data_IF_830292028145
#
_entry.id   IF_830292028145
#
_cell.length_a   1.000
_cell.length_b   1.000
_cell.length_c   1.000
_cell.angle_alpha   90.00
_cell.angle_beta   90.00
_cell.angle_gamma   90.00
#
_symmetry.space_group_name_H-M   'P 1'
#
loop_
_entity.id
_entity.type
_entity.pdbx_description
1 polymer ?
#
# COMPACT_ATOMS: atom_id res chain seq x y z
N UNK A 1 -4.96 28.79 31.38
CA UNK A 1 -5.47 29.03 29.68
C UNK A 1 -4.43 28.39 29.01
N UNK A 2 -4.30 26.81 28.77
CA UNK A 2 -3.42 26.68 27.91
C UNK A 2 -3.62 27.04 26.24
N UNK A 3 -2.68 27.41 25.54
CA UNK A 3 -3.03 28.12 24.09
C UNK A 3 -1.87 26.61 23.50
N UNK A 4 -3.16 26.04 23.34
CA UNK A 4 -2.77 24.79 22.02
C UNK A 4 -2.83 25.02 20.56
N UNK A 5 -1.55 26.24 20.52
CA UNK A 5 -1.56 26.75 19.55
C UNK A 5 -1.94 25.33 18.48
N UNK A 6 -2.32 25.27 17.15
CA UNK A 6 -2.98 24.06 16.16
C UNK A 6 -1.25 23.81 15.50
N UNK A 7 -1.07 22.54 16.05
CA UNK A 7 0.11 22.17 15.29
C UNK A 7 0.28 22.30 13.54
N UNK A 8 1.04 22.74 13.21
CA UNK A 8 1.30 23.17 11.30
C UNK A 8 1.00 21.36 10.62
N UNK A 9 -0.47 22.04 10.09
CA UNK A 9 -0.40 20.61 8.94
C UNK A 9 0.74 19.98 8.26
N UNK A 10 0.98 18.92 7.74
CA UNK A 10 2.05 18.50 6.97
C UNK A 10 1.85 18.99 5.70
N UNK A 11 2.70 19.44 5.39
CA UNK A 11 2.69 19.73 3.68
C UNK A 11 2.41 18.41 3.13
N UNK A 12 1.09 18.41 1.71
CA UNK A 12 0.82 17.72 0.86
C UNK A 12 2.22 16.25 0.62
N UNK A 13 2.03 15.40 0.26
CA UNK A 13 2.85 14.69 0.07
C UNK A 13 2.94 14.81 -1.71
N UNK A 14 3.96 14.55 -2.31
CA UNK A 14 3.84 15.25 -3.77
C UNK A 14 4.90 13.90 -4.53
N UNK A 15 4.06 13.80 -5.54
CA UNK A 15 4.25 13.02 -6.46
C UNK A 15 5.53 12.65 -7.27
N UNK A 16 6.42 11.48 -6.65
CA UNK A 16 7.75 11.38 -7.12
C UNK A 16 8.50 11.73 -5.69
N UNK A 17 7.90 12.53 -4.73
CA UNK A 17 8.89 12.75 -3.34
C UNK A 17 9.38 11.28 -2.79
N UNK A 18 10.03 11.11 -1.86
CA UNK A 18 10.72 10.04 -1.14
C UNK A 18 10.90 10.14 0.23
N UNK A 19 9.61 9.35 1.18
CA UNK A 19 9.68 9.39 2.26
C UNK A 19 10.39 8.23 3.02
N UNK A 20 10.53 8.51 4.32
CA UNK A 20 10.77 7.68 5.45
C UNK A 20 9.21 6.69 5.92
N UNK A 21 9.50 5.24 6.24
CA UNK A 21 7.79 4.45 6.23
C UNK A 21 7.12 5.40 7.58
N UNK A 22 8.10 5.55 8.53
CA UNK A 22 7.24 6.34 9.55
C UNK A 22 6.89 7.76 9.53
N UNK A 23 7.72 8.25 8.54
CA UNK A 23 7.16 9.70 8.11
C UNK A 23 5.93 9.63 7.12
N UNK A 24 5.47 8.25 6.84
CA UNK A 24 4.13 8.21 5.65
C UNK A 24 2.80 7.91 6.31
N UNK A 25 3.19 6.64 7.62
CA UNK A 25 2.75 6.48 8.58
C UNK A 25 2.26 7.50 9.39
N UNK A 26 2.86 8.28 10.21
CA UNK A 26 2.47 10.05 10.62
C UNK A 26 2.17 10.81 9.66
N UNK A 27 1.84 10.99 8.82
CA UNK A 27 1.20 11.58 7.81
C UNK A 27 -0.32 11.41 7.85
N UNK A 28 -0.21 9.83 7.24
CA UNK A 28 -1.49 9.49 7.30
C UNK A 28 -2.14 9.05 8.17
N UNK A 29 -1.86 9.67 9.54
CA UNK A 29 -2.52 8.83 10.94
C UNK A 29 -2.58 7.38 11.20
N UNK A 30 -1.75 6.48 10.41
CA UNK A 30 -1.52 5.12 10.68
C UNK A 30 -1.09 4.37 12.18
N UNK A 31 -1.32 3.42 12.47
CA UNK A 31 -1.28 2.40 13.95
C UNK A 31 -0.26 2.52 13.79
N UNK A 32 0.47 2.46 14.89
CA UNK A 32 1.80 1.67 14.75
C UNK A 32 2.16 0.72 15.25
N UNK A 33 1.49 -0.47 13.92
CA UNK A 33 1.34 -1.95 13.97
C UNK A 33 1.74 -2.70 12.86
N UNK A 34 1.79 -3.93 12.66
CA UNK A 34 1.84 -4.60 11.28
C UNK A 34 0.60 -5.14 10.79
N UNK A 35 0.33 -5.10 9.91
CA UNK A 35 1.61 -5.28 8.95
C UNK A 35 2.02 -3.84 7.74
N UNK A 36 3.22 -4.38 7.71
CA UNK A 36 3.92 -2.85 7.23
C UNK A 36 3.59 -2.76 5.26
N UNK A 37 2.82 -3.07 4.75
CA UNK A 37 2.48 -3.40 3.24
C UNK A 37 0.97 -2.86 3.15
N UNK A 38 0.68 -2.48 4.44
CA UNK A 38 -0.78 -0.99 4.27
C UNK A 38 -0.58 -0.69 5.43
N UNK A 39 -0.75 0.74 5.32
CA UNK A 39 -1.36 1.78 6.56
C UNK A 39 -2.95 1.41 6.54
N UNK A 40 -2.79 1.91 8.05
CA UNK A 40 -4.74 1.54 8.83
C UNK A 40 -4.74 2.14 10.07
N UNK A 41 -5.39 2.35 10.31
CA UNK A 41 -5.90 2.79 11.56
C UNK A 41 -7.07 2.42 11.91
N UNK A 42 -6.97 1.03 12.79
CA UNK A 42 -7.96 0.37 13.46
C UNK A 42 -8.42 -0.68 12.60
N UNK A 43 -9.42 -0.68 11.72
CA UNK A 43 -9.63 -2.06 10.58
C UNK A 43 -9.29 -1.54 8.83
N UNK A 44 -9.40 0.04 9.26
CA UNK A 44 -9.72 0.33 7.75
C UNK A 44 -8.29 0.64 7.30
N UNK A 45 -7.70 0.35 5.73
CA UNK A 45 -6.78 1.03 5.18
C UNK A 45 -6.77 2.20 4.88
N UNK A 46 -5.88 2.96 4.95
CA UNK A 46 -5.98 4.35 4.70
C UNK A 46 -4.53 4.85 3.33
N UNK A 47 -3.41 3.57 3.46
CA UNK A 47 -2.56 3.80 2.52
C UNK A 47 -1.98 2.35 1.72
N UNK A 48 -1.24 2.38 1.23
CA UNK A 48 0.07 1.10 0.98
C UNK A 48 1.45 1.57 0.60
N UNK A 49 2.48 0.26 1.02
CA UNK A 49 3.19 0.80 0.81
C UNK A 49 4.11 -0.46 0.21
N UNK A 50 4.34 -0.46 -1.31
CA UNK A 50 4.61 -1.33 -1.78
C UNK A 50 5.93 -1.69 -2.75
N UNK A 51 6.44 -2.38 -1.54
CA UNK A 51 8.51 -2.72 -2.11
C UNK A 51 7.97 -3.44 -3.29
N UNK A 52 8.81 -2.77 -4.55
CA UNK A 52 8.99 -3.44 -5.82
C UNK A 52 9.45 -4.53 -6.15
N UNK A 53 10.24 -5.64 -5.09
CA UNK A 53 10.82 -6.68 -4.70
C UNK A 53 9.76 -7.52 -4.44
N UNK A 54 8.46 -7.34 -4.09
CA UNK A 54 7.61 -7.94 -3.50
C UNK A 54 6.40 -7.58 -4.11
N UNK A 55 6.24 -6.53 -4.49
CA UNK A 55 4.95 -6.53 -5.52
C UNK A 55 5.47 -5.73 -7.01
N UNK A 56 6.28 -6.34 -8.46
CA UNK A 56 7.06 -5.88 -9.35
C UNK A 56 6.13 -5.56 -9.94
N UNK A 57 4.67 -5.43 -9.83
CA UNK A 57 3.73 -4.58 -10.56
C UNK A 57 2.88 -3.54 -9.94
N UNK A 58 3.69 -2.87 -8.77
CA UNK A 58 3.10 -1.59 -8.32
C UNK A 58 3.05 -0.24 -9.11
N UNK A 59 3.90 -0.55 -9.90
CA UNK A 59 3.95 0.78 -11.02
C UNK A 59 3.45 0.90 -12.22
N UNK A 60 3.05 -0.61 -12.50
CA UNK A 60 1.93 -0.73 -13.55
C UNK A 60 0.50 0.04 -13.77
N UNK A 61 0.42 -0.15 -15.23
CA UNK A 61 -0.93 0.21 -15.12
C UNK A 61 -1.83 -1.14 -15.96
N UNK A 62 -2.86 -1.75 -15.17
CA UNK A 62 -3.21 -1.37 -13.77
C UNK A 62 -2.38 -1.97 -13.02
N UNK A 63 -2.36 -1.01 -11.63
CA UNK A 63 -1.36 -1.44 -10.15
C UNK A 63 -1.43 -2.62 -9.49
N UNK A 64 -0.87 -3.78 -9.50
CA UNK A 64 -1.13 -5.22 -8.82
C UNK A 64 -0.34 -5.12 -7.45
N UNK A 65 -1.13 -4.96 -6.33
CA UNK A 65 -1.09 -5.63 -5.18
C UNK A 65 -1.08 -7.21 -4.97
N UNK A 66 0.38 -8.01 -4.51
CA UNK A 66 0.86 -8.74 -4.51
C UNK A 66 0.40 -9.25 -2.96
N UNK A 67 -0.71 -9.56 -2.41
CA UNK A 67 -0.84 -10.34 -1.09
C UNK A 67 -0.35 -11.31 -0.65
N UNK A 68 0.80 -11.37 0.05
CA UNK A 68 1.06 -12.74 0.79
C UNK A 68 0.46 -13.62 1.81
N UNK A 69 0.86 -14.77 1.72
CA UNK A 69 -0.15 -15.43 3.31
C UNK A 69 0.29 -15.42 4.62
N UNK A 70 1.48 -14.74 5.01
CA UNK A 70 2.14 -14.85 5.66
C UNK A 70 1.16 -13.92 7.46
N UNK A 71 0.91 -14.48 8.35
CA UNK A 71 0.14 -14.07 9.34
C UNK A 71 -0.73 -13.13 8.63
N UNK A 72 -1.07 -11.78 9.42
CA UNK A 72 -2.30 -11.47 8.85
C UNK A 72 -2.35 -10.80 7.53
N UNK A 73 -1.41 -11.10 6.63
CA UNK A 73 -1.46 -10.78 5.14
C UNK A 73 -2.59 -10.39 4.20
N UNK A 74 -3.37 -11.72 4.52
CA UNK A 74 -4.30 -12.13 3.78
C UNK A 74 -5.62 -11.49 4.73
N UNK A 75 -6.23 -11.42 5.69
CA UNK A 75 -7.12 -10.62 6.03
C UNK A 75 -6.96 -9.08 5.57
N UNK A 76 -5.69 -8.59 6.22
CA UNK A 76 -5.85 -7.43 6.02
C UNK A 76 -5.69 -6.84 3.97
N UNK A 77 -5.47 -8.00 2.73
CA UNK A 77 -5.78 -8.13 1.88
C UNK A 77 -7.23 -8.00 1.21
N UNK A 78 -8.12 -8.67 1.79
CA UNK A 78 -9.80 -8.27 2.21
C UNK A 78 -10.27 -7.36 2.34
N UNK A 79 -9.40 -6.53 3.42
CA UNK A 79 -9.82 -4.63 3.89
C UNK A 79 -9.28 -4.08 2.93
N UNK A 80 -8.19 -4.18 2.21
CA UNK A 80 -7.54 -3.57 0.99
C UNK A 80 -8.64 -3.34 0.09
N UNK A 81 -9.53 -5.11 -0.75
CA UNK A 81 -10.17 -5.29 -1.73
C UNK A 81 -11.72 -4.39 -1.38
N UNK A 82 -11.98 -4.38 -0.34
CA UNK A 82 -12.99 -3.80 0.27
C UNK A 82 -13.03 -2.18 0.62
N UNK A 83 -11.78 -1.54 0.70
CA UNK A 83 -11.57 -0.32 0.67
C UNK A 83 -11.91 0.33 -0.67
N UNK A 84 -12.70 1.75 -0.56
CA UNK A 84 -13.90 2.34 -1.23
C UNK A 84 -12.89 4.00 -1.06
N UNK A 85 -12.66 4.44 -2.33
CA UNK A 85 -12.34 5.72 -2.41
C UNK A 85 -10.75 6.02 -3.13
N UNK A 86 -10.45 7.02 -2.66
CA UNK A 86 -8.86 7.32 -3.23
C UNK A 86 -8.18 7.04 -2.00
N UNK A 87 -7.20 6.14 -2.48
CA UNK A 87 -6.22 5.47 -1.76
C UNK A 87 -4.61 6.07 -2.14
N UNK A 88 -3.94 6.19 -1.43
CA UNK A 88 -2.29 6.85 -1.21
C UNK A 88 -1.76 5.90 -0.94
N UNK A 89 -0.83 5.89 -2.44
CA UNK A 89 0.20 4.66 -2.70
C UNK A 89 1.37 4.87 -2.88
N UNK A 90 2.64 4.50 -2.27
CA UNK A 90 3.86 4.54 -2.15
C UNK A 90 4.77 3.23 -2.26
N UNK A 91 5.75 3.54 -3.14
CA UNK A 91 6.46 2.55 -4.04
C UNK A 91 7.87 2.59 -3.02
N UNK A 92 8.58 1.51 -3.24
CA UNK A 92 9.89 1.45 -2.57
C UNK A 92 10.63 0.58 -3.98
N UNK A 93 11.45 1.37 -4.40
CA UNK A 93 12.43 0.42 -5.65
C UNK A 93 13.75 -0.49 -4.99
N UNK A 94 14.52 0.39 -3.97
CA UNK A 94 15.42 -0.94 -3.07
C UNK A 94 14.78 -1.28 -1.86
N UNK A 95 15.73 -2.24 -1.52
CA UNK A 95 14.75 -2.92 0.08
C UNK A 95 16.00 -2.10 1.57
N UNK A 96 14.85 -1.60 1.93
CA UNK A 96 15.81 -0.64 2.88
C UNK A 96 15.75 1.02 2.77
N UNK A 97 15.82 1.26 1.56
CA UNK A 97 15.12 2.57 0.88
C UNK A 97 13.98 3.72 1.27
N UNK A 98 13.64 4.85 0.82
CA UNK A 98 12.72 5.39 0.62
C UNK A 98 11.15 5.00 -0.07
N UNK A 99 10.48 5.29 0.92
CA UNK A 99 8.98 5.14 0.13
C UNK A 99 8.65 6.33 -0.97
N UNK A 100 8.07 6.32 -2.30
CA UNK A 100 8.19 6.97 -3.21
C UNK A 100 6.56 7.09 -3.18
N UNK A 101 6.30 8.52 -2.85
CA UNK A 101 4.44 8.31 -3.62
C UNK A 101 4.43 8.79 -4.67
N UNK A 102 3.62 7.62 -4.77
CA UNK A 102 3.04 7.43 -6.34
C UNK A 102 1.71 7.91 -6.72
N UNK A 103 1.16 8.60 -5.90
CA UNK A 103 -0.23 9.36 -6.03
C UNK A 103 -1.22 8.54 -5.56
N UNK A 104 -2.59 9.21 -5.67
CA UNK A 104 -3.79 8.52 -5.48
C UNK A 104 -4.69 7.33 -6.01
N UNK A 105 -5.11 6.11 -5.96
CA UNK A 105 -5.39 4.97 -6.82
C UNK A 105 -7.12 4.66 -5.90
N UNK A 106 -7.84 4.25 -6.69
CA UNK A 106 -8.46 3.08 -6.41
C UNK A 106 -9.01 1.75 -6.68
N UNK A 107 -9.16 1.02 -5.59
CA UNK A 107 -9.28 0.05 -5.89
C UNK A 107 -10.62 -0.62 -7.02
N UNK A 108 -10.12 -1.20 -7.93
CA UNK A 108 -11.17 -1.00 -8.99
C UNK A 108 -11.75 -2.90 -9.08
N UNK A 109 -10.75 -3.95 -8.23
CA UNK A 109 -11.12 -5.78 -8.72
C UNK A 109 -9.84 -6.10 -7.80
N UNK A 110 -10.29 -7.04 -7.31
CA UNK A 110 -9.04 -8.13 -6.62
C UNK A 110 -10.22 -9.98 -7.36
N UNK A 111 -8.98 -10.39 -7.12
CA UNK A 111 -8.84 -12.07 -7.84
C UNK A 111 -8.15 -12.92 -6.68
N UNK A 112 -8.96 -13.84 -6.21
CA UNK A 112 -8.10 -15.03 -5.95
C UNK A 112 -7.94 -16.27 -6.62
N UNK A 113 -8.14 -16.41 -7.54
CA UNK A 113 -8.09 -17.31 -8.73
C UNK A 113 -6.55 -17.66 -8.96
N UNK A 114 -6.49 -19.24 -8.68
CA UNK A 114 -5.63 -19.53 -9.16
C UNK A 114 -4.82 -19.70 -10.54
N UNK A 115 -5.63 -19.46 -11.74
CA UNK A 115 -5.17 -19.78 -12.89
C UNK A 115 -4.59 -17.92 -12.99
N UNK A 116 -4.89 -17.10 -12.41
CA UNK A 116 -4.13 -15.51 -12.68
C UNK A 116 -3.23 -15.26 -11.28
N UNK A 117 -3.27 -15.93 -10.33
CA UNK A 117 -2.14 -15.87 -9.79
C UNK A 117 -0.80 -17.15 -10.08
N UNK A 118 -1.16 -17.92 -10.02
CA UNK A 118 0.18 -19.18 -10.59
C UNK A 118 1.33 -18.59 -11.58
N UNK A 119 0.91 -17.85 -12.67
CA UNK A 119 1.45 -17.09 -13.32
C UNK A 119 2.45 -16.19 -12.78
N UNK A 120 1.93 -15.55 -12.17
CA UNK A 120 2.75 -14.31 -11.07
C UNK A 120 3.54 -14.91 -9.36
N UNK A 121 3.44 -15.99 -9.59
CA UNK A 121 4.57 -16.70 -8.57
C UNK A 121 6.18 -16.49 -9.67
N UNK A 122 7.13 -16.02 -8.59
CA UNK A 122 8.50 -16.04 -8.76
C UNK A 122 9.30 -16.21 -7.45
N UNK A 123 9.24 -17.58 -8.19
CA UNK A 123 10.58 -18.78 -7.07
C UNK A 123 11.53 -17.99 -6.80
N UNK A 124 12.70 -18.23 -6.17
CA UNK A 124 12.21 -18.77 -4.99
C UNK A 124 11.68 -17.51 -3.86
N UNK A 125 11.54 -16.25 -4.85
CA UNK A 125 11.36 -15.03 -4.12
C UNK A 125 10.20 -14.81 -3.49
N UNK A 126 8.41 -15.37 -4.94
CA UNK A 126 7.31 -14.52 -4.19
C UNK A 126 6.63 -16.51 -4.94
N UNK A 127 6.71 -17.25 -3.33
CA UNK A 127 6.42 -18.47 -3.68
C UNK A 127 5.02 -18.72 -3.60
N UNK A 128 3.79 -17.57 -2.64
CA UNK A 128 2.61 -17.76 -2.52
C UNK A 128 2.01 -16.19 -2.97
N UNK A 129 1.01 -16.51 -3.01
CA UNK A 129 -0.38 -15.09 -3.41
C UNK A 129 -1.43 -15.50 -2.89
N UNK A 130 -1.92 -14.81 -2.07
CA UNK A 130 -3.62 -14.98 -1.28
C UNK A 130 -4.49 -14.83 -2.33
N UNK A 131 -3.77 -13.23 -2.69
CA UNK A 131 -4.87 -12.37 -3.46
C UNK A 131 -4.26 -11.65 -4.50
N UNK A 132 -4.88 -11.03 -5.10
CA UNK A 132 -4.23 -9.63 -6.13
C UNK A 132 -5.36 -9.07 -5.69
N UNK A 133 -5.25 -7.71 -5.22
CA UNK A 133 -5.84 -6.57 -5.70
C UNK A 133 -5.07 -5.43 -6.77
N UNK A 134 -6.23 -5.06 -7.50
CA UNK A 134 -6.24 -3.89 -8.77
C UNK A 134 -6.37 -2.63 -8.14
N UNK A 135 -5.01 -1.59 -8.41
CA UNK A 135 -5.45 -0.81 -8.09
C UNK A 135 -5.39 0.00 -10.03
N UNK A 136 -6.28 1.59 -10.10
CA UNK A 136 -6.37 2.22 -11.25
C UNK A 136 -5.73 3.59 -10.26
N UNK A 137 -4.97 4.18 -11.19
CA UNK A 137 -4.45 6.00 -10.46
C UNK A 137 -5.97 6.59 -10.76
N UNK A 138 -6.42 7.39 -9.76
CA UNK A 138 -6.94 8.41 -9.88
C UNK A 138 -6.82 9.35 -10.76
N UNK A 139 -7.56 9.85 -11.92
CA UNK A 139 -7.55 10.68 -12.67
C UNK A 139 -7.08 12.08 -12.22
N UNK A 140 -6.01 12.59 -12.48
CA UNK A 140 -5.33 14.43 -11.85
C UNK A 140 -6.93 15.76 -11.83
#
# INVERSE_FOLDING_TARGET
MSDASPSPTPAPHVVGQGYEFDEVRAFLGGDPKPPNFVIHKGTEVIGVCLGLGWNPRADSEPCEVWVGRKGDQAKWGIRLAETRGPLPVYVRRTEGGKWFYNGLFEVTSHTTDPAIIRPRLLPPKIVAIAQLVFLKRCAA
#
